data_IF_708084788059
#
_entry.id   IF_708084788059
#
_cell.length_a   1.000
_cell.length_b   1.000
_cell.length_c   1.000
_cell.angle_alpha   90.00
_cell.angle_beta   90.00
_cell.angle_gamma   90.00
#
_symmetry.space_group_name_H-M   'P 1'
#
loop_
_entity.id
_entity.type
_entity.pdbx_description
1 polymer ?
#
# COMPACT_ATOMS: atom_id res chain seq x y z
N UNK A 1 -19.43 12.89 14.37
CA UNK A 1 -18.91 11.40 14.19
C UNK A 1 -20.25 10.96 13.09
N UNK A 2 -19.04 10.91 12.13
CA UNK A 2 -19.62 9.79 11.21
C UNK A 2 -19.98 8.48 11.66
N UNK A 3 -20.76 7.44 11.16
CA UNK A 3 -21.01 5.95 11.79
C UNK A 3 -22.64 6.49 11.81
N UNK A 4 -23.75 7.28 11.42
CA UNK A 4 -24.96 7.12 11.24
C UNK A 4 -25.52 6.85 10.46
N UNK A 5 -26.58 5.95 10.44
CA UNK A 5 -27.31 5.04 9.08
C UNK A 5 -27.92 5.26 7.41
N UNK A 6 -26.40 6.94 7.79
CA UNK A 6 -26.75 7.25 6.61
C UNK A 6 -25.12 6.81 5.73
N UNK A 7 -24.14 5.79 6.43
CA UNK A 7 -23.12 5.41 5.17
C UNK A 7 -23.57 3.81 5.07
N UNK A 8 -24.50 3.38 5.26
CA UNK A 8 -25.15 1.99 4.78
C UNK A 8 -25.60 2.27 3.45
N UNK A 9 -26.85 3.35 3.48
CA UNK A 9 -27.60 3.45 2.15
C UNK A 9 -26.62 4.08 1.28
N UNK A 10 -25.58 4.59 1.33
CA UNK A 10 -24.88 4.85 0.50
C UNK A 10 -24.08 3.86 -0.41
N UNK A 11 -23.35 2.97 0.60
CA UNK A 11 -22.63 1.88 0.13
C UNK A 11 -23.93 0.66 -0.89
N UNK A 12 -24.67 0.51 -0.12
CA UNK A 12 -26.12 0.34 -1.17
C UNK A 12 -26.06 0.44 -2.10
N UNK A 13 -26.24 1.86 -2.48
CA UNK A 13 -26.60 2.56 -3.44
C UNK A 13 -25.18 2.79 -4.26
N UNK A 14 -23.75 2.56 -3.96
CA UNK A 14 -22.24 2.43 -4.90
C UNK A 14 -22.12 0.68 -5.34
N UNK A 15 -22.85 -0.14 -4.61
CA UNK A 15 -22.39 -1.26 -4.89
C UNK A 15 -24.02 -2.40 -5.80
N UNK A 16 -24.93 -0.80 -6.04
CA UNK A 16 -26.31 -1.63 -6.91
C UNK A 16 -26.99 -2.93 -5.97
N UNK A 17 -26.90 -3.24 -4.68
CA UNK A 17 -27.58 -3.82 -3.89
C UNK A 17 -29.02 -3.92 -3.94
N UNK A 18 -30.05 -4.72 -4.66
CA UNK A 18 -31.13 -5.34 -5.01
C UNK A 18 -31.73 -5.76 -4.09
N UNK A 19 -31.37 -6.56 -3.13
CA UNK A 19 -31.81 -7.82 -2.55
C UNK A 19 -31.87 -7.56 -0.99
N UNK A 20 -33.38 -7.29 0.00
CA UNK A 20 -32.82 -7.33 1.10
C UNK A 20 -31.82 -8.13 2.12
N UNK A 21 -31.28 -9.49 1.07
CA UNK A 21 -30.66 -10.71 1.87
C UNK A 21 -28.99 -10.06 1.58
N UNK A 22 -29.03 -9.69 0.47
CA UNK A 22 -27.57 -8.53 -0.13
C UNK A 22 -27.39 -7.55 1.25
N UNK A 23 -27.97 -6.73 0.83
CA UNK A 23 -28.45 -5.34 1.74
C UNK A 23 -28.08 -5.96 3.68
N UNK A 24 -28.77 -6.53 3.91
CA UNK A 24 -28.35 -7.26 5.39
C UNK A 24 -26.97 -7.68 5.52
N UNK A 25 -26.34 -8.60 4.81
CA UNK A 25 -24.91 -9.39 4.19
C UNK A 25 -24.80 -8.30 4.71
N UNK A 26 -24.01 -7.16 3.33
CA UNK A 26 -23.14 -5.95 3.49
C UNK A 26 -23.25 -5.54 4.94
N UNK A 27 -24.80 -5.31 5.58
CA UNK A 27 -24.71 -4.31 6.97
C UNK A 27 -23.92 -5.46 7.98
N UNK A 28 -24.19 -6.28 8.03
CA UNK A 28 -23.33 -7.32 9.25
C UNK A 28 -21.59 -7.21 8.95
N UNK A 29 -21.13 -7.32 7.32
CA UNK A 29 -19.60 -7.30 7.46
C UNK A 29 -19.63 -5.89 7.52
N UNK A 30 -19.89 -5.10 7.51
CA UNK A 30 -19.94 -3.63 7.52
C UNK A 30 -19.43 -3.25 9.42
N UNK A 31 -20.54 -3.86 9.93
CA UNK A 31 -20.80 -3.53 11.58
C UNK A 31 -19.37 -4.45 12.06
N UNK A 32 -19.13 -5.71 11.29
CA UNK A 32 -18.46 -6.82 12.02
C UNK A 32 -16.32 -5.81 11.64
N UNK A 33 -16.61 -5.33 10.80
CA UNK A 33 -15.32 -4.30 10.14
C UNK A 33 -15.20 -3.46 11.19
N UNK A 34 -16.37 -2.43 11.19
CA UNK A 34 -16.24 -1.12 12.18
C UNK A 34 -15.87 -1.65 13.78
N UNK A 35 -16.58 -2.25 14.34
CA UNK A 35 -15.70 -3.03 15.77
C UNK A 35 -15.04 -3.88 15.51
N UNK A 36 -14.26 -4.40 14.54
CA UNK A 36 -12.76 -4.94 14.97
C UNK A 36 -11.78 -4.35 14.14
N UNK A 37 -11.86 -4.66 12.77
CA UNK A 37 -10.87 -3.93 11.55
C UNK A 37 -10.91 -2.58 11.59
N UNK A 38 -11.85 -1.64 11.72
CA UNK A 38 -12.10 -0.33 11.90
C UNK A 38 -11.02 0.53 12.86
N UNK A 39 -11.39 -0.09 14.01
CA UNK A 39 -10.20 0.55 15.31
C UNK A 39 -9.13 0.06 15.12
N UNK A 40 -8.41 -0.76 14.62
CA UNK A 40 -7.06 -1.28 14.38
C UNK A 40 -6.73 -0.39 13.34
N UNK A 41 -7.27 -0.51 12.23
CA UNK A 41 -6.87 1.27 10.92
C UNK A 41 -6.57 2.00 11.54
N UNK A 42 -8.01 3.19 12.53
CA UNK A 42 -7.85 3.97 13.52
C UNK A 42 -6.83 4.24 14.09
N UNK A 43 -6.38 3.23 14.92
CA UNK A 43 -5.26 3.48 15.94
C UNK A 43 -3.89 3.31 15.71
N UNK A 44 -3.98 2.68 14.08
CA UNK A 44 -2.48 2.60 13.18
C UNK A 44 -2.52 3.83 12.63
N UNK A 45 -3.18 4.79 11.95
CA UNK A 45 -2.96 5.52 11.12
C UNK A 45 -3.27 6.82 12.04
N UNK A 46 -4.05 7.15 13.40
CA UNK A 46 -3.40 7.65 14.29
C UNK A 46 -2.09 8.24 15.00
N UNK A 47 -1.71 7.29 15.07
CA UNK A 47 0.45 6.55 15.51
C UNK A 47 1.15 6.77 14.56
N UNK A 48 0.60 6.90 13.45
CA UNK A 48 1.45 7.16 11.92
C UNK A 48 1.34 8.95 11.86
N UNK A 49 0.41 9.05 11.42
CA UNK A 49 -0.03 10.51 11.29
C UNK A 49 0.99 12.06 12.11
N UNK A 50 1.50 11.53 13.03
CA UNK A 50 2.73 12.89 13.79
C UNK A 50 3.85 12.50 12.57
N UNK A 51 4.26 11.16 12.45
CA UNK A 51 5.70 11.41 11.50
C UNK A 51 5.08 11.23 9.67
N UNK A 52 3.73 11.30 9.50
CA UNK A 52 3.06 11.48 8.16
C UNK A 52 3.63 13.17 7.95
N UNK A 53 3.22 14.18 8.95
CA UNK A 53 3.19 15.26 9.35
C UNK A 53 4.84 15.66 9.44
N UNK A 54 5.68 15.21 9.95
CA UNK A 54 6.79 15.41 9.91
C UNK A 54 7.47 15.11 8.73
N UNK A 55 7.09 14.03 8.07
CA UNK A 55 7.68 13.61 6.33
C UNK A 55 7.49 15.05 5.22
N UNK A 56 6.24 15.68 5.54
CA UNK A 56 5.83 16.93 5.39
C UNK A 56 6.76 18.16 5.17
N UNK A 57 6.89 18.12 6.64
CA UNK A 57 7.55 19.47 7.05
C UNK A 57 9.40 19.54 6.81
N UNK A 58 9.55 18.18 6.71
CA UNK A 58 10.94 18.28 6.87
C UNK A 58 11.82 17.93 5.44
N UNK A 59 10.62 17.19 4.54
CA UNK A 59 11.03 17.40 3.13
C UNK A 59 10.33 17.35 1.72
N UNK A 60 8.80 18.17 2.44
CA UNK A 60 8.01 18.50 1.25
C UNK A 60 7.12 16.85 0.62
N UNK A 61 7.35 15.99 1.45
CA UNK A 61 7.04 14.62 0.76
C UNK A 61 5.55 14.66 0.54
N UNK A 62 5.06 14.32 -0.53
CA UNK A 62 3.75 13.84 -0.90
C UNK A 62 3.39 12.46 -0.07
N UNK A 63 2.48 12.39 0.60
CA UNK A 63 1.93 11.09 1.15
C UNK A 63 1.65 10.26 0.26
N UNK A 64 1.68 8.87 0.13
CA UNK A 64 0.55 8.20 -0.88
C UNK A 64 -0.14 6.96 -0.53
N UNK A 65 -0.95 6.61 -0.25
CA UNK A 65 -1.56 5.59 -0.01
C UNK A 65 -1.98 4.56 -0.90
N UNK A 66 -0.95 3.39 -0.91
CA UNK A 66 -0.85 1.69 -1.84
C UNK A 66 -2.17 1.42 -1.82
N UNK A 67 -3.26 1.59 -2.64
CA UNK A 67 -4.24 0.97 -3.09
C UNK A 67 -4.87 0.07 -2.43
N UNK A 68 -4.95 -1.06 -2.29
CA UNK A 68 -5.64 -2.84 -1.47
C UNK A 68 -5.80 -2.20 -0.66
N UNK A 69 -4.62 -2.32 0.13
CA UNK A 69 -4.81 -2.39 1.82
C UNK A 69 -3.87 -0.47 2.16
N UNK A 70 -3.67 0.08 1.59
CA UNK A 70 -3.54 1.85 2.09
C UNK A 70 -4.81 2.69 2.11
N UNK A 71 -5.54 1.93 1.80
CA UNK A 71 -7.44 2.87 0.89
C UNK A 71 -7.69 3.21 2.52
N UNK A 72 -7.96 1.83 3.47
CA UNK A 72 -7.95 1.69 4.46
C UNK A 72 -8.10 2.80 5.30
N UNK A 73 -5.96 3.14 5.44
CA UNK A 73 -5.31 4.26 6.33
C UNK A 73 -5.55 5.78 5.60
N UNK A 74 -6.09 5.57 4.40
CA UNK A 74 -6.49 7.19 4.14
C UNK A 74 -7.61 7.24 4.24
N UNK A 75 -8.46 6.50 4.43
CA UNK A 75 -10.11 6.79 4.88
C UNK A 75 -9.95 7.02 6.34
N UNK A 76 -9.22 6.37 7.31
CA UNK A 76 -8.61 6.94 8.53
C UNK A 76 -8.13 8.22 8.83
N UNK A 77 -6.78 8.44 8.29
CA UNK A 77 -6.22 9.99 7.81
C UNK A 77 -7.08 11.01 7.61
N UNK A 78 -7.89 10.92 6.35
CA UNK A 78 -8.88 11.94 5.92
C UNK A 78 -10.01 11.97 6.85
N UNK A 79 -10.63 11.16 7.77
CA UNK A 79 -11.46 11.31 8.63
C UNK A 79 -10.53 11.86 10.25
N UNK A 80 -9.22 11.79 10.55
CA UNK A 80 -8.72 12.49 11.43
C UNK A 80 -7.47 13.47 11.35
N UNK A 81 -7.49 14.39 9.98
CA UNK A 81 -7.10 15.38 10.10
C UNK A 81 -7.53 15.36 8.59
N UNK A 82 -8.70 15.96 7.96
CA UNK A 82 -8.97 16.19 6.77
C UNK A 82 -8.10 17.23 5.91
N UNK A 83 -7.98 18.48 6.55
CA UNK A 83 -7.28 19.37 5.43
C UNK A 83 -5.83 18.95 5.45
N UNK A 84 -4.83 18.66 6.55
CA UNK A 84 -3.92 17.42 5.50
C UNK A 84 -3.83 16.50 4.66
N UNK A 85 -4.88 15.57 4.98
CA UNK A 85 -4.85 14.59 3.71
C UNK A 85 -5.65 15.47 2.47
N UNK A 86 -6.24 16.25 2.00
CA UNK A 86 -6.45 17.10 1.45
C UNK A 86 -5.70 17.93 0.12
N UNK A 87 -4.26 18.12 1.39
CA UNK A 87 -3.54 19.02 0.83
C UNK A 87 -2.29 18.08 0.25
N UNK A 88 -1.91 16.76 1.26
CA UNK A 88 -0.96 16.49 0.88
C UNK A 88 -0.77 15.08 0.79
N UNK A 89 -1.90 14.53 0.66
CA UNK A 89 -2.66 13.06 0.45
C UNK A 89 -3.11 12.63 -0.84
N UNK A 90 -2.01 11.54 -1.72
CA UNK A 90 -3.07 10.75 -2.40
C UNK A 90 -2.95 9.27 -2.72
N UNK A 91 -4.54 8.82 -3.02
CA UNK A 91 -4.49 7.64 -3.00
C UNK A 91 -4.40 6.98 -4.91
N UNK A 92 -3.73 5.81 -4.87
CA UNK A 92 -3.05 5.13 -6.48
C UNK A 92 -3.13 3.89 -6.14
N UNK A 93 -3.57 3.73 -7.13
CA UNK A 93 -3.30 1.79 -7.01
C UNK A 93 -2.17 1.25 -8.03
N UNK A 94 -0.94 1.20 -6.79
CA UNK A 94 0.50 0.50 -6.79
C UNK A 94 0.67 -1.05 -6.92
N UNK A 95 0.44 -1.71 -7.91
CA UNK A 95 0.85 -3.30 -7.62
C UNK A 95 1.91 -3.36 -7.78
N UNK A 96 2.76 -4.33 -7.37
CA UNK A 96 3.99 -5.34 -7.49
C UNK A 96 4.42 -5.61 -9.06
N UNK A 97 3.31 -6.01 -9.65
CA UNK A 97 2.80 -6.70 -11.13
C UNK A 97 3.37 -5.48 -11.78
N UNK A 98 2.73 -4.21 -12.08
CA UNK A 98 2.95 -2.95 -12.41
C UNK A 98 4.55 -2.21 -12.75
N UNK A 99 4.99 -2.65 -11.22
CA UNK A 99 6.37 -1.89 -11.12
C UNK A 99 7.33 -2.85 -11.55
N UNK A 100 7.08 -3.86 -11.46
CA UNK A 100 7.94 -5.03 -11.63
C UNK A 100 8.23 -4.92 -13.29
N UNK A 101 6.66 -5.04 -14.15
CA UNK A 101 7.25 -4.36 -15.25
C UNK A 101 7.68 -3.39 -16.07
N UNK A 102 7.32 -2.21 -15.30
CA UNK A 102 8.00 -1.48 -15.82
C UNK A 102 9.90 -1.40 -15.23
N UNK A 103 10.04 -1.88 -14.95
CA UNK A 103 11.66 -2.60 -14.26
C UNK A 103 12.12 -3.55 -15.36
N UNK A 104 10.99 -4.83 -15.60
CA UNK A 104 11.94 -5.44 -16.95
C UNK A 104 11.72 -4.73 -18.34
N UNK A 105 10.68 -3.56 -18.45
CA UNK A 105 10.96 -2.85 -19.60
C UNK A 105 12.36 -2.12 -19.62
N UNK A 106 12.67 -1.39 -18.42
CA UNK A 106 13.96 -1.00 -18.61
C UNK A 106 15.31 -1.96 -18.19
N UNK A 107 14.87 -3.09 -18.19
CA UNK A 107 15.84 -4.10 -18.37
C UNK A 107 16.37 -4.47 -19.80
N UNK A 108 15.10 -4.53 -20.29
CA UNK A 108 14.75 -4.99 -21.77
C UNK A 108 15.32 -3.75 -22.94
N UNK A 109 14.72 -2.98 -22.71
CA UNK A 109 15.19 -1.76 -23.26
C UNK A 109 16.12 -1.11 -23.50
N UNK A 110 16.11 -0.36 -22.28
CA UNK A 110 17.16 0.61 -21.49
C UNK A 110 19.01 -0.23 -21.52
N UNK A 111 18.74 -1.12 -20.76
CA UNK A 111 19.78 -2.06 -20.57
C UNK A 111 20.30 -2.19 -18.77
N UNK A 112 19.08 -1.38 -18.33
CA UNK A 112 19.27 -1.14 -16.97
C UNK A 112 19.49 -2.42 -15.85
N UNK A 113 20.23 -2.34 -14.89
CA UNK A 113 20.32 -3.57 -13.87
C UNK A 113 19.89 -2.88 -12.41
N UNK A 114 19.24 -3.97 -11.80
CA UNK A 114 18.38 -3.86 -10.40
C UNK A 114 19.08 -4.74 -9.44
N UNK A 115 20.32 -5.12 -9.87
CA UNK A 115 20.70 -5.98 -8.84
C UNK A 115 20.15 -5.85 -6.75
N UNK A 116 20.56 -4.73 -7.02
CA UNK A 116 20.36 -4.33 -5.28
C UNK A 116 19.11 -4.40 -5.07
N UNK A 117 17.88 -4.75 -5.88
CA UNK A 117 16.44 -4.66 -5.48
C UNK A 117 15.99 -6.36 -5.64
N UNK A 118 17.06 -7.53 -6.09
CA UNK A 118 16.55 -8.73 -6.65
C UNK A 118 15.89 -9.15 -5.81
N UNK A 119 16.40 -9.28 -4.58
CA UNK A 119 15.17 -10.13 -3.20
C UNK A 119 13.92 -9.57 -3.15
N UNK A 120 13.39 -8.69 -3.77
CA UNK A 120 11.97 -7.75 -3.66
C UNK A 120 11.39 -8.12 -4.61
N UNK A 121 11.98 -8.73 -5.81
CA UNK A 121 11.09 -8.89 -7.68
C UNK A 121 10.69 -9.99 -7.24
N UNK A 122 9.73 -9.99 -7.81
CA UNK A 122 8.56 -11.28 -8.35
C UNK A 122 8.54 -11.36 -9.94
N UNK A 123 9.64 -12.00 -10.30
CA UNK A 123 10.07 -11.65 -12.01
C UNK A 123 9.12 -12.66 -12.17
N UNK A 124 8.61 -13.72 -11.69
CA UNK A 124 7.40 -14.66 -12.20
C UNK A 124 5.94 -14.04 -12.86
N UNK A 125 5.93 -12.52 -11.85
CA UNK A 125 4.46 -12.41 -12.27
C UNK A 125 4.52 -11.68 -13.29
N UNK A 126 5.19 -11.22 -14.34
CA UNK A 126 5.39 -10.20 -15.71
C UNK A 126 6.15 -11.34 -16.62
N UNK A 127 5.16 -11.10 -17.35
CA UNK A 127 6.09 -11.73 -18.85
C UNK A 127 6.92 -10.27 -19.36
N UNK A 128 8.43 -10.46 -19.34
CA UNK A 128 9.61 -9.38 -19.46
C UNK A 128 9.11 -9.26 -21.26
N UNK A 129 8.31 -10.16 -22.28
CA UNK A 129 7.82 -9.61 -23.45
C UNK A 129 6.97 -9.11 -24.06
N UNK A 130 6.00 -8.76 -22.60
CA UNK A 130 4.88 -8.17 -22.68
C UNK A 130 4.93 -6.63 -22.15
N UNK A 131 6.18 -6.48 -21.46
CA UNK A 131 6.44 -5.28 -20.84
C UNK A 131 6.66 -3.67 -21.28
N UNK A 132 6.80 -4.50 -22.75
CA UNK A 132 6.88 -2.84 -23.71
C UNK A 132 6.55 -1.89 -22.96
N UNK A 133 7.07 -1.13 -23.38
CA UNK A 133 6.31 0.50 -22.75
C UNK A 133 5.57 0.51 -21.10
N UNK A 134 5.56 -0.12 -20.49
CA UNK A 134 5.44 -0.28 -19.29
C UNK A 134 5.85 0.55 -17.97
N UNK A 135 7.03 0.93 -18.54
CA UNK A 135 7.90 2.28 -17.86
C UNK A 135 6.85 3.88 -17.83
N UNK A 136 6.62 3.62 -19.53
CA UNK A 136 6.71 5.27 -19.65
C UNK A 136 5.11 5.63 -19.39
N UNK A 137 3.96 3.93 -19.06
CA UNK A 137 2.74 3.89 -19.08
C UNK A 137 2.95 4.67 -17.26
N UNK A 138 3.76 3.46 -16.53
CA UNK A 138 3.83 4.01 -15.27
C UNK A 138 4.33 5.49 -14.77
N UNK A 139 5.42 6.05 -15.82
CA UNK A 139 5.40 7.24 -15.40
C UNK A 139 4.16 8.20 -15.79
N UNK A 140 3.94 8.20 -16.67
CA UNK A 140 2.25 8.89 -17.44
C UNK A 140 1.23 8.67 -15.67
N UNK A 141 1.00 7.80 -15.24
CA UNK A 141 0.01 7.26 -14.28
C UNK A 141 0.17 8.04 -13.30
N UNK A 142 1.69 8.47 -12.71
CA UNK A 142 2.18 8.61 -11.83
C UNK A 142 2.56 10.38 -11.72
N UNK A 143 2.83 10.93 -12.87
CA UNK A 143 2.67 11.74 -13.47
C UNK A 143 0.89 12.91 -13.29
N UNK A 144 0.47 12.04 -13.76
CA UNK A 144 -1.44 12.14 -13.53
C UNK A 144 -1.73 12.48 -12.44
N UNK A 145 -0.80 11.84 -11.28
CA UNK A 145 -1.32 11.37 -9.81
C UNK A 145 -0.12 12.45 -9.38
N UNK A 146 -0.05 13.68 -9.92
CA UNK A 146 1.37 14.25 -8.95
C UNK A 146 1.85 13.10 -8.33
N UNK A 147 2.65 12.56 -8.46
CA UNK A 147 3.42 11.38 -8.00
C UNK A 147 5.28 11.78 -8.25
N UNK A 148 5.84 12.21 -7.76
CA UNK A 148 7.04 12.43 -8.42
C UNK A 148 7.93 11.36 -9.08
N UNK A 149 8.16 11.51 -9.87
CA UNK A 149 8.91 10.42 -10.91
C UNK A 149 10.42 10.22 -11.33
N UNK A 150 10.97 12.11 -10.70
CA UNK A 150 12.40 12.78 -11.38
C UNK A 150 12.83 13.52 -10.02
N UNK A 151 12.41 14.33 -9.64
CA UNK A 151 12.75 14.82 -8.10
C UNK A 151 12.00 15.20 -7.02
N UNK A 152 12.15 15.02 -5.82
CA UNK A 152 10.97 15.27 -4.48
C UNK A 152 11.22 14.18 -3.66
N UNK A 153 10.31 13.90 -2.71
CA UNK A 153 9.88 12.99 -1.65
C UNK A 153 8.93 12.58 -1.70
N UNK A 154 8.54 11.46 -1.54
CA UNK A 154 7.38 10.18 -1.65
C UNK A 154 7.59 9.81 -0.12
N UNK A 155 6.49 9.50 0.23
CA UNK A 155 5.96 8.61 1.25
C UNK A 155 5.20 7.98 1.17
N UNK A 156 5.41 6.45 1.37
CA UNK A 156 4.74 5.38 1.03
C UNK A 156 3.64 4.67 2.04
N UNK A 157 2.38 4.29 2.37
CA UNK A 157 1.46 3.84 3.18
C UNK A 157 0.90 2.83 2.86
N UNK A 158 0.97 1.62 3.45
CA UNK A 158 0.52 0.60 2.99
C UNK A 158 0.90 -0.51 3.84
N UNK A 159 -0.13 -1.71 4.02
CA UNK A 159 -0.07 -2.27 5.22
C UNK A 159 1.09 -3.95 4.39
N UNK A 160 2.35 -3.60 4.51
CA UNK A 160 3.65 -3.83 3.59
C UNK A 160 4.77 -4.87 4.86
N UNK A 161 4.43 -5.90 4.94
CA UNK A 161 5.80 -6.59 5.81
C UNK A 161 6.79 -6.26 5.25
N UNK A 162 7.35 -6.30 3.70
CA UNK A 162 8.75 -6.05 3.45
C UNK A 162 8.74 -4.62 2.41
N UNK A 163 8.11 -4.00 2.51
CA UNK A 163 7.89 -2.74 1.96
C UNK A 163 8.64 -3.19 0.08
N UNK A 164 8.15 -4.12 -0.54
CA UNK A 164 8.69 -4.31 -1.77
C UNK A 164 8.62 -3.01 -2.65
N UNK A 165 6.86 -2.91 -2.65
CA UNK A 165 6.61 -1.34 -3.75
C UNK A 165 7.66 -0.35 -3.19
N UNK A 166 8.02 0.37 -2.54
CA UNK A 166 8.94 1.42 -1.83
C UNK A 166 10.05 0.70 -2.76
N UNK A 167 10.98 -0.58 -2.86
CA UNK A 167 11.84 -0.29 -3.04
C UNK A 167 12.11 -0.89 -4.95
N UNK A 168 11.03 -1.18 -5.42
CA UNK A 168 11.03 -1.51 -6.92
C UNK A 168 10.75 -0.12 -7.25
N UNK A 169 10.07 1.08 -6.91
CA UNK A 169 9.84 2.01 -7.04
C UNK A 169 10.89 3.23 -6.96
N UNK A 170 11.70 2.99 -6.03
CA UNK A 170 13.22 3.47 -5.57
C UNK A 170 14.00 3.61 -6.86
N UNK A 171 13.72 1.83 -7.37
CA UNK A 171 14.34 1.97 -8.59
C UNK A 171 14.09 1.70 -9.82
N UNK A 172 13.27 2.09 -10.25
CA UNK A 172 12.25 3.13 -11.32
C UNK A 172 12.61 4.18 -11.40
N UNK A 173 13.10 5.28 -10.22
CA UNK A 173 12.44 6.53 -10.49
C UNK A 173 13.97 6.52 -8.99
N UNK A 174 14.71 6.50 -9.28
CA UNK A 174 16.02 6.67 -8.56
C UNK A 174 16.59 8.29 -7.89
N UNK A 175 15.89 9.01 -8.66
CA UNK A 175 15.85 11.03 -7.59
C UNK A 175 14.87 10.87 -6.84
N UNK A 176 13.96 10.12 -6.35
CA UNK A 176 12.95 10.74 -5.43
C UNK A 176 13.45 10.24 -4.16
N UNK A 177 13.42 10.60 -3.28
CA UNK A 177 13.50 10.36 -1.78
C UNK A 177 12.14 9.75 -1.56
N UNK A 178 12.17 8.17 -1.09
CA UNK A 178 11.64 7.08 -1.04
C UNK A 178 11.13 6.59 0.90
N UNK A 179 10.69 7.20 1.00
CA UNK A 179 10.08 6.84 2.89
C UNK A 179 8.76 5.57 3.01
N UNK A 180 8.58 4.65 3.98
CA UNK A 180 7.87 3.47 3.74
C UNK A 180 7.07 3.83 5.40
N UNK A 181 5.65 4.02 5.53
CA UNK A 181 4.97 4.02 6.76
C UNK A 181 3.98 2.79 6.54
N UNK A 182 4.19 1.71 7.40
CA UNK A 182 3.20 0.39 7.33
C UNK A 182 3.09 -0.05 8.29
N UNK A 183 1.86 -0.39 8.39
CA UNK A 183 1.30 -1.12 9.63
C UNK A 183 1.87 -2.24 10.28
N UNK A 184 2.12 -3.02 9.27
CA UNK A 184 3.49 -4.14 9.90
C UNK A 184 4.48 -4.45 8.68
N UNK A 185 5.90 -4.49 9.78
CA UNK A 185 7.47 -3.97 8.61
C UNK A 185 7.70 -4.83 9.34
N UNK A 186 9.14 -5.88 9.06
CA UNK A 186 9.69 -6.37 9.37
C UNK A 186 10.85 -6.02 8.06
N UNK A 187 11.86 -5.53 8.37
CA UNK A 187 13.19 -5.26 7.31
C UNK A 187 13.76 -6.75 7.24
N UNK A 188 14.10 -6.49 5.86
CA UNK A 188 15.27 -7.36 4.57
C UNK A 188 16.48 -7.57 5.25
N UNK A 189 17.64 -8.67 5.32
CA UNK A 189 18.79 -8.18 5.44
C UNK A 189 19.01 -7.62 3.89
N UNK A 190 18.85 -7.76 3.06
CA UNK A 190 19.61 -7.09 1.97
C UNK A 190 18.40 -6.10 1.29
N UNK A 191 17.78 -5.22 2.34
CA UNK A 191 17.28 -3.81 1.99
C UNK A 191 18.32 -2.61 1.57
N UNK A 192 18.15 -2.04 0.22
CA UNK A 192 19.39 -1.15 0.02
C UNK A 192 19.10 -0.21 0.69
N UNK A 193 17.86 0.26 1.21
CA UNK A 193 17.23 1.22 1.74
C UNK A 193 17.53 1.30 3.23
N UNK A 194 18.04 0.43 4.17
CA UNK A 194 17.80 0.52 5.66
C UNK A 194 17.63 1.49 6.56
N UNK A 195 16.47 1.53 6.98
CA UNK A 195 15.75 2.37 8.05
C UNK A 195 15.07 3.99 7.81
N UNK A 196 14.97 3.47 5.92
CA UNK A 196 13.73 4.09 5.58
C UNK A 196 11.93 3.79 5.80
N UNK A 197 12.07 2.70 6.15
CA UNK A 197 10.86 2.36 6.49
C UNK A 197 10.41 2.32 8.21
N UNK A 198 9.00 2.30 8.51
CA UNK A 198 8.77 2.19 10.08
C UNK A 198 7.30 1.54 10.07
N UNK A 199 7.28 0.59 10.88
CA UNK A 199 6.26 -0.02 11.29
C UNK A 199 5.42 0.26 12.51
N UNK A 200 3.95 0.55 12.66
CA UNK A 200 3.43 0.98 13.77
C UNK A 200 2.58 -0.04 14.24
N UNK A 201 2.36 -1.11 14.08
CA UNK A 201 1.71 -2.13 14.75
C UNK A 201 2.51 -3.28 14.96
N UNK A 202 3.85 -3.79 13.70
CA UNK A 202 4.49 -4.25 14.12
C UNK A 202 5.89 -3.46 13.66
N UNK A 203 7.38 -3.88 14.30
CA UNK A 203 8.33 -3.16 13.49
C UNK A 203 9.82 -4.19 13.75
N UNK A 204 10.02 -5.10 13.36
CA UNK A 204 10.90 -6.34 13.12
C UNK A 204 12.33 -5.57 12.64
N UNK A 205 13.53 -5.68 13.27
CA UNK A 205 14.64 -5.64 12.67
C UNK A 205 15.09 -6.31 11.58
N UNK A 206 16.37 -6.42 10.87
CA UNK A 206 16.36 -7.65 9.60
C UNK A 206 17.26 -8.81 10.67
N UNK A 207 18.15 -8.13 11.53
CA UNK A 207 18.44 -9.30 12.93
C UNK A 207 17.89 -10.24 13.34
N UNK A 208 16.40 -10.08 12.91
CA UNK A 208 15.27 -11.06 13.41
C UNK A 208 14.87 -12.37 12.84
N UNK A 209 14.03 -13.00 13.52
CA UNK A 209 13.57 -14.85 12.72
C UNK A 209 12.83 -14.39 11.49
N UNK A 210 12.10 -13.03 11.23
CA UNK A 210 11.18 -12.62 10.10
C UNK A 210 12.16 -12.36 8.52
N UNK A 211 13.24 -11.87 8.47
CA UNK A 211 14.34 -11.40 7.51
C UNK A 211 13.50 -10.58 6.68
N UNK A 212 12.28 -10.28 6.99
CA UNK A 212 11.67 -9.52 5.64
C UNK A 212 10.26 -10.22 5.11
N UNK A 213 9.86 -11.55 5.63
CA UNK A 213 8.90 -12.54 5.55
C UNK A 213 7.73 -12.68 6.52
N UNK A 214 6.70 -12.94 6.46
CA UNK A 214 6.01 -13.48 8.07
C UNK A 214 6.37 -14.95 8.34
N UNK A 215 6.54 -15.45 9.37
CA UNK A 215 6.13 -16.68 9.99
C UNK A 215 5.57 -17.24 9.31
N UNK A 216 5.39 -18.75 9.10
CA UNK A 216 4.58 -19.64 8.67
C UNK A 216 3.30 -20.14 9.72
N UNK A 217 4.12 -20.15 11.11
CA UNK A 217 3.18 -20.16 12.40
C UNK A 217 2.92 -18.69 13.01
N UNK A 218 2.17 -19.34 13.71
CA UNK A 218 1.84 -18.33 14.84
C UNK A 218 2.71 -18.51 15.91
N UNK A 219 3.42 -17.25 16.63
CA UNK A 219 4.38 -17.37 17.49
C UNK A 219 3.50 -17.77 19.02
N UNK A 220 4.47 -17.88 19.71
CA UNK A 220 3.82 -18.29 20.83
C UNK A 220 3.59 -17.06 21.61
N UNK A 221 4.31 -16.36 21.42
CA UNK A 221 4.50 -14.66 21.90
C UNK A 221 2.99 -13.84 21.31
N UNK A 222 2.02 -13.42 22.64
CA UNK A 222 0.98 -12.90 22.02
C UNK A 222 1.34 -11.84 20.90
N UNK A 223 2.07 -11.00 21.30
CA UNK A 223 2.34 -9.73 21.19
C UNK A 223 3.44 -9.74 19.13
N UNK A 224 3.39 -10.80 18.85
CA UNK A 224 4.31 -11.16 17.76
C UNK A 224 2.99 -11.84 16.93
N UNK A 225 1.52 -11.80 17.15
CA UNK A 225 0.54 -12.06 16.71
C UNK A 225 0.95 -11.24 14.75
N UNK A 226 0.69 -10.45 15.00
CA UNK A 226 0.60 -9.97 13.45
C UNK A 226 2.02 -10.22 12.80
N UNK A 227 2.90 -10.75 13.22
CA UNK A 227 3.99 -11.21 12.23
C UNK A 227 3.95 -12.89 11.74
N UNK A 228 2.65 -13.39 12.22
CA UNK A 228 2.41 -14.44 11.25
C UNK A 228 1.38 -14.17 9.93
N UNK A 229 2.07 -15.43 9.31
CA UNK A 229 1.39 -15.48 7.65
C UNK A 229 0.16 -15.25 7.82
N UNK A 230 -0.65 -16.21 8.59
CA UNK A 230 -2.57 -16.11 8.71
C UNK A 230 -2.64 -15.04 8.86
N UNK A 231 -2.15 -13.96 10.12
CA UNK A 231 -2.64 -13.05 10.96
C UNK A 231 -2.35 -11.76 9.62
N UNK A 232 -1.55 -11.91 9.25
CA UNK A 232 -1.09 -10.59 7.88
C UNK A 232 -2.55 -10.87 7.01
N UNK A 233 -2.55 -11.94 6.25
CA UNK A 233 -3.38 -12.58 5.38
C UNK A 233 -4.70 -12.42 5.80
N UNK A 234 -5.28 -12.56 6.85
CA UNK A 234 -6.54 -12.40 7.62
C UNK A 234 -6.95 -10.69 7.46
N UNK A 235 -5.83 -9.78 7.63
CA UNK A 235 -5.85 -8.23 7.51
C UNK A 235 -6.01 -7.85 6.05
N UNK A 236 -5.07 -8.49 5.05
CA UNK A 236 -5.27 -7.96 3.68
C UNK A 236 -6.48 -8.44 3.42
N UNK A 237 -6.75 -10.04 3.76
CA UNK A 237 -8.30 -10.45 2.81
C UNK A 237 -9.00 -9.91 3.14
N UNK A 238 -9.16 -9.11 4.62
CA UNK A 238 -10.42 -8.01 4.80
C UNK A 238 -10.15 -6.54 4.63
N UNK A 239 -9.28 -6.06 3.79
CA UNK A 239 -8.88 -4.77 3.19
C UNK A 239 -9.07 -5.00 1.93
N UNK A 240 -8.93 -6.01 1.12
CA UNK A 240 -8.93 -5.67 -0.40
C UNK A 240 -10.28 -5.98 -0.51
N UNK A 241 -11.49 -5.94 -0.21
CA UNK A 241 -12.60 -5.65 -1.15
C UNK A 241 -12.86 -6.21 -2.44
N UNK A 242 -13.69 -6.78 -2.95
CA UNK A 242 -14.43 -7.27 -4.74
C UNK A 242 -12.90 -6.92 -5.69
N UNK A 243 -12.14 -6.56 -5.42
CA UNK A 243 -11.00 -5.87 -6.83
C UNK A 243 -10.11 -6.58 -6.54
N UNK A 244 -9.65 -7.18 -7.80
CA UNK A 244 -8.08 -7.57 -7.85
C UNK A 244 -6.89 -6.53 -8.03
N UNK A 245 -5.42 -6.73 -7.56
CA UNK A 245 -4.52 -6.12 -7.80
C UNK A 245 -4.06 -6.02 -9.58
N UNK A 246 -4.42 -4.85 -9.84
CA UNK A 246 -3.77 -4.78 -11.67
C UNK A 246 -2.69 -5.33 -11.55
N UNK A 247 -2.36 -5.82 -12.75
CA UNK A 247 -1.40 -6.29 -13.02
C UNK A 247 -0.70 -5.38 -14.52
N UNK A 248 -1.03 -4.65 -15.37
CA UNK A 248 -1.13 -3.68 -16.12
C UNK A 248 -1.94 -2.39 -16.01
N UNK A 249 -1.15 -1.51 -16.56
CA UNK A 249 -1.82 -0.24 -16.74
C UNK A 249 -2.52 0.17 -17.83
N UNK A 250 -3.87 0.17 -18.57
CA UNK A 250 -3.86 0.21 -19.83
C UNK A 250 -4.41 2.47 -20.02
N UNK A 251 -4.99 2.00 -20.89
CA UNK A 251 -5.29 3.60 -21.32
C UNK A 251 -6.84 3.82 -20.78
N UNK A 252 -7.18 2.57 -20.90
CA UNK A 252 -8.82 2.74 -20.03
C UNK A 252 -9.47 2.88 -18.36
N UNK A 253 -8.37 3.43 -18.34
CA UNK A 253 -8.49 3.60 -16.86
C UNK A 253 -9.75 5.01 -16.77
N UNK A 254 -10.59 4.86 -17.56
CA UNK A 254 -12.03 5.69 -16.98
C UNK A 254 -12.58 5.36 -15.77
N UNK A 255 -12.26 5.89 -14.75
CA UNK A 255 -13.04 6.09 -13.39
C UNK A 255 -13.43 4.61 -12.69
N UNK A 256 -12.48 3.86 -12.15
CA UNK A 256 -13.12 3.47 -10.79
C UNK A 256 -12.64 4.57 -9.68
N UNK A 257 -13.72 5.08 -8.83
CA UNK A 257 -13.91 6.32 -8.22
C UNK A 257 -14.97 5.65 -7.36
#
# INVERSE_FOLDING_TARGET
MPGGPGDLAAIHRSHELRSTDEQEAVGRAYEAFRAHHGRFVAAVSAEMLPDLHRDVAERGARIVFLGRDGHSYAAAVRGLAPDFYERHCTEIVLSRAVVEAALADLEHNAGARFDAVESFRGRDRVDPTAAAGAFQALSDYLDDADIPTSDGALTLVDNSFKGTIQELYSAAFPGVEVRGRYAIHAAHPDDPHPGTKTGYALHQPAAGRWRGYPLAELPDEPELTLGAAEAVAAIEHTLHGPDTSPIELTDDLDHQQ
#
